data_IF_241025156930
#
_entry.id   IF_241025156930
#
_cell.length_a   1.000
_cell.length_b   1.000
_cell.length_c   1.000
_cell.angle_alpha   90.00
_cell.angle_beta   90.00
_cell.angle_gamma   90.00
#
_symmetry.space_group_name_H-M   'P 1'
#
loop_
_entity.id
_entity.type
_entity.pdbx_description
1 polymer ?
#
# COMPACT_ATOMS: atom_id res chain seq x y z
N UNK A 1 11.50 -3.06 3.60
CA UNK A 1 10.66 -3.65 2.84
C UNK A 1 9.99 -3.49 1.60
N UNK A 2 10.35 -4.48 0.75
CA UNK A 2 9.45 -4.15 -0.65
C UNK A 2 7.89 -4.73 -0.97
N UNK A 3 6.65 -3.69 -1.08
CA UNK A 3 5.67 -3.75 -1.11
C UNK A 3 5.11 -3.46 -2.55
N UNK A 4 5.51 -4.10 -3.33
CA UNK A 4 4.50 -3.86 -4.65
C UNK A 4 3.56 -4.14 -5.04
N UNK A 5 3.17 -5.29 -3.95
CA UNK A 5 1.41 -5.96 -4.21
C UNK A 5 1.49 -6.39 -2.68
N UNK A 6 -0.30 -6.17 -2.26
CA UNK A 6 -0.58 -6.48 -0.86
C UNK A 6 -1.57 -7.05 -1.31
N UNK A 7 -1.93 -8.41 -1.09
CA UNK A 7 -2.70 -9.28 -1.07
C UNK A 7 -3.92 -9.38 -0.30
N UNK A 8 -5.24 -9.26 -0.06
CA UNK A 8 -6.02 -9.39 1.03
C UNK A 8 -6.58 -10.70 1.00
N UNK A 9 -6.99 -11.07 2.21
CA UNK A 9 -7.26 -12.41 1.91
C UNK A 9 -8.39 -12.40 3.48
N UNK A 10 -9.42 -13.06 3.36
CA UNK A 10 -10.47 -12.71 4.96
C UNK A 10 -9.91 -13.87 5.64
N UNK A 11 -9.83 -13.43 6.98
CA UNK A 11 -9.61 -14.06 8.20
C UNK A 11 -10.56 -14.94 8.77
N UNK A 12 -11.68 -15.12 8.22
CA UNK A 12 -12.09 -16.43 8.60
C UNK A 12 -12.30 -17.24 7.12
N UNK A 13 -11.20 -17.25 6.54
CA UNK A 13 -11.03 -18.04 5.31
C UNK A 13 -9.77 -19.46 5.31
N UNK A 14 -9.09 -19.51 6.71
CA UNK A 14 -8.05 -19.98 6.62
C UNK A 14 -7.86 -20.89 5.51
N UNK A 15 -8.24 -21.97 5.41
CA UNK A 15 -8.19 -22.57 4.10
C UNK A 15 -7.52 -21.71 2.34
N UNK A 16 -7.51 -20.68 2.34
CA UNK A 16 -7.44 -19.50 2.04
C UNK A 16 -5.93 -19.01 1.85
N UNK A 17 -5.01 -19.36 3.23
CA UNK A 17 -4.08 -18.55 3.72
C UNK A 17 -2.67 -19.32 2.95
N UNK A 18 -2.68 -20.51 2.82
CA UNK A 18 -1.42 -21.38 2.12
C UNK A 18 -1.40 -20.84 0.51
N UNK A 19 -2.44 -20.78 -0.18
CA UNK A 19 -2.67 -20.46 -1.55
C UNK A 19 -2.20 -19.15 -1.86
N UNK A 20 -2.80 -18.15 -0.84
CA UNK A 20 -2.10 -17.14 -0.76
C UNK A 20 -0.52 -16.89 -0.80
N UNK A 21 -0.37 -16.95 0.23
CA UNK A 21 1.27 -16.80 0.37
C UNK A 21 2.03 -17.99 -0.75
N UNK A 22 1.83 -18.67 -1.29
CA UNK A 22 1.99 -18.82 -2.58
C UNK A 22 2.21 -18.05 -3.97
N UNK A 23 1.08 -17.04 -4.03
CA UNK A 23 0.96 -16.39 -5.29
C UNK A 23 2.06 -14.74 -5.56
N UNK A 24 3.15 -15.09 -4.92
CA UNK A 24 4.10 -14.36 -4.71
C UNK A 24 3.95 -12.75 -4.70
N UNK A 25 2.65 -12.78 -4.25
CA UNK A 25 2.44 -11.43 -2.93
C UNK A 25 3.46 -10.73 -2.35
N UNK A 26 4.05 -9.75 -2.23
CA UNK A 26 4.84 -8.97 -1.28
C UNK A 26 4.59 -8.86 -0.15
N UNK A 27 3.02 -8.97 -0.08
CA UNK A 27 2.63 -8.86 1.60
C UNK A 27 1.24 -9.72 1.45
N UNK A 28 0.89 -10.19 2.57
CA UNK A 28 -0.72 -10.28 2.68
C UNK A 28 -1.36 -10.06 3.93
N UNK A 29 -2.56 -8.98 3.22
CA UNK A 29 -3.28 -8.81 4.51
C UNK A 29 -4.20 -10.06 4.81
N UNK A 30 -4.19 -10.22 6.01
CA UNK A 30 -5.06 -11.09 6.95
C UNK A 30 -6.03 -9.89 7.51
N UNK A 31 -7.72 -10.08 6.99
CA UNK A 31 -8.37 -9.41 7.13
C UNK A 31 -9.81 -9.45 8.15
N UNK A 32 -9.15 -8.80 9.21
CA UNK A 32 -10.41 -8.77 10.29
C UNK A 32 -11.78 -8.09 9.99
N UNK A 33 -11.66 -6.53 9.28
CA UNK A 33 -12.73 -5.94 9.43
C UNK A 33 -13.82 -6.32 8.29
N UNK A 34 -14.11 -5.88 6.86
CA UNK A 34 -15.25 -6.01 5.97
C UNK A 34 -14.67 -6.95 5.34
N UNK A 35 -14.48 -8.13 5.23
CA UNK A 35 -14.71 -9.50 4.49
C UNK A 35 -15.09 -10.22 5.40
N UNK A 36 -15.24 -9.81 6.79
CA UNK A 36 -15.51 -10.57 7.94
C UNK A 36 -17.21 -10.29 8.23
N UNK A 37 -17.57 -11.08 8.30
CA UNK A 37 -19.19 -10.85 9.03
C UNK A 37 -19.07 -10.94 10.57
N UNK A 38 -19.79 -10.12 10.93
CA UNK A 38 -19.32 -10.19 12.82
C UNK A 38 -19.60 -11.21 13.37
N UNK A 39 -20.73 -11.87 12.91
CA UNK A 39 -20.64 -13.07 14.13
C UNK A 39 -19.73 -14.41 13.81
N UNK A 40 -18.66 -13.97 12.94
CA UNK A 40 -17.12 -14.71 12.21
C UNK A 40 -16.00 -14.18 12.59
N UNK A 41 -16.28 -13.23 13.54
CA UNK A 41 -14.98 -12.16 13.59
C UNK A 41 -14.12 -12.89 14.93
N UNK A 42 -14.76 -13.42 16.13
CA UNK A 42 -14.03 -14.15 16.91
C UNK A 42 -13.16 -15.53 16.31
N UNK A 43 -14.16 -16.12 15.51
CA UNK A 43 -13.48 -17.02 14.82
C UNK A 43 -12.02 -16.75 13.48
N UNK A 44 -12.05 -15.64 12.87
CA UNK A 44 -11.34 -15.04 12.33
C UNK A 44 -10.25 -14.86 12.95
N UNK A 45 -10.15 -13.77 13.90
CA UNK A 45 -9.06 -13.79 15.15
C UNK A 45 -8.28 -14.68 15.00
N UNK A 46 -9.24 -16.46 15.78
CA UNK A 46 -9.09 -17.36 16.27
C UNK A 46 -7.55 -17.74 15.04
N UNK A 47 -8.09 -18.17 13.94
CA UNK A 47 -7.59 -18.74 12.42
C UNK A 47 -6.14 -17.65 12.02
N UNK A 48 -6.14 -16.50 11.98
CA UNK A 48 -5.11 -15.41 11.60
C UNK A 48 -4.03 -15.70 13.18
N UNK A 49 -4.27 -16.03 13.94
CA UNK A 49 -3.80 -16.02 14.94
C UNK A 49 -2.95 -17.52 14.76
N UNK A 50 -3.30 -18.40 14.76
CA UNK A 50 -3.06 -19.82 14.71
C UNK A 50 -2.22 -20.07 13.42
N UNK A 51 -2.54 -19.33 12.42
CA UNK A 51 -1.98 -19.18 10.68
C UNK A 51 -0.49 -18.65 10.98
N UNK A 52 -0.56 -17.71 11.95
CA UNK A 52 0.97 -16.48 12.45
C UNK A 52 1.62 -17.42 13.40
N UNK A 53 1.32 -18.42 14.41
CA UNK A 53 2.18 -19.11 15.38
C UNK A 53 2.43 -19.94 14.18
N UNK A 54 1.85 -20.82 14.20
CA UNK A 54 2.39 -21.98 12.92
C UNK A 54 4.02 -21.18 12.19
N UNK A 55 4.91 -22.80 12.24
CA UNK A 55 6.11 -22.33 11.66
C UNK A 55 5.65 -22.51 10.10
N UNK A 56 6.41 -21.63 9.53
CA UNK A 56 6.20 -21.23 7.94
C UNK A 56 7.90 -20.83 7.57
N UNK A 57 7.76 -21.33 5.84
CA UNK A 57 9.08 -20.94 5.40
C UNK A 57 9.06 -19.72 5.24
N UNK A 58 10.05 -18.77 4.55
CA UNK A 58 10.27 -17.57 4.47
C UNK A 58 9.37 -17.70 3.06
N UNK A 59 8.14 -16.05 3.39
CA UNK A 59 7.32 -16.07 2.71
C UNK A 59 7.14 -14.24 2.49
N UNK A 60 6.03 -14.05 2.19
CA UNK A 60 5.11 -12.55 2.10
C UNK A 60 5.25 -12.20 3.43
N UNK A 61 5.54 -10.82 3.58
CA UNK A 61 5.54 -10.21 4.71
C UNK A 61 3.72 -9.88 4.95
N UNK A 62 3.71 -10.33 6.32
CA UNK A 62 2.20 -10.42 6.98
C UNK A 62 1.72 -9.10 7.95
N UNK A 63 0.78 -8.58 7.20
CA UNK A 63 -0.29 -7.59 7.93
C UNK A 63 -1.49 -8.05 8.27
N UNK A 64 -1.85 -7.27 9.01
CA UNK A 64 -3.56 -8.01 9.38
C UNK A 64 -3.84 -6.74 9.74
N UNK A 65 -5.38 -6.54 8.65
CA UNK A 65 -6.83 -5.30 8.93
C UNK A 65 -7.30 -6.12 10.48
N UNK A 66 -7.39 -4.74 11.05
CA UNK A 66 -7.76 -4.66 12.40
C UNK A 66 -9.01 -4.25 11.76
N UNK A 67 -10.07 -3.96 12.94
CA UNK A 67 -11.24 -2.89 13.01
C UNK A 67 -11.05 -1.68 13.39
N UNK A 68 -11.74 -0.45 12.61
CA UNK A 68 -11.51 0.77 13.18
C UNK A 68 -11.51 0.72 14.50
N UNK A 69 -10.47 1.81 14.69
CA UNK A 69 -9.80 2.04 16.44
C UNK A 69 -10.68 2.57 17.10
N UNK A 70 -11.92 2.94 17.02
CA UNK A 70 -12.83 3.56 17.60
C UNK A 70 -14.38 2.25 17.76
N UNK A 71 -14.04 0.90 16.81
CA UNK A 71 -15.05 -0.09 17.34
C UNK A 71 -15.14 -0.91 18.12
N UNK A 72 -15.78 -1.00 18.72
CA UNK A 72 -16.05 -2.27 20.05
C UNK A 72 -15.07 -3.59 19.42
N UNK A 73 -15.06 -4.04 18.40
CA UNK A 73 -14.09 -5.16 18.07
C UNK A 73 -12.79 -5.03 18.09
N UNK A 74 -12.09 -3.85 17.70
CA UNK A 74 -10.58 -3.38 18.01
C UNK A 74 -9.76 -3.97 19.53
N UNK A 75 -10.42 -4.22 20.07
CA UNK A 75 -9.90 -4.30 21.68
C UNK A 75 -9.54 -6.04 21.03
N UNK A 76 -10.45 -6.90 20.99
CA UNK A 76 -10.60 -7.97 21.00
C UNK A 76 -9.46 -8.04 19.62
N UNK A 77 -9.43 -7.74 18.94
CA UNK A 77 -8.46 -7.73 17.06
C UNK A 77 -6.56 -7.99 18.04
N UNK A 78 -6.42 -6.72 19.11
CA UNK A 78 -5.21 -6.11 19.50
C UNK A 78 -5.25 -7.64 20.61
N UNK A 79 -5.75 -8.29 21.33
CA UNK A 79 -5.36 -8.83 21.76
C UNK A 79 -5.68 -10.31 21.11
N UNK A 80 -6.18 -10.47 20.14
CA UNK A 80 -5.60 -11.91 18.96
C UNK A 80 -4.63 -12.10 18.65
N UNK A 81 -3.97 -10.52 18.84
CA UNK A 81 -2.30 -10.23 17.71
C UNK A 81 -1.45 -10.48 18.87
N UNK A 82 -1.77 -10.46 20.21
CA UNK A 82 -0.98 -10.19 21.06
C UNK A 82 0.32 -11.23 21.18
N UNK A 83 1.51 -11.28 21.20
CA UNK A 83 2.96 -12.12 21.48
C UNK A 83 3.20 -12.77 19.86
N UNK A 84 2.14 -12.12 18.69
CA UNK A 84 2.15 -12.39 17.87
C UNK A 84 3.72 -11.72 16.85
N UNK A 85 4.16 -12.45 15.82
CA UNK A 85 5.50 -11.89 14.89
C UNK A 85 4.77 -11.49 13.67
N UNK A 86 4.32 -10.55 13.37
CA UNK A 86 4.05 -9.59 12.04
C UNK A 86 4.30 -8.72 11.84
N UNK A 87 4.23 -8.58 10.51
CA UNK A 87 5.57 -6.86 9.95
C UNK A 87 4.60 -5.96 9.92
N UNK A 88 2.83 -5.66 9.85
CA UNK A 88 2.54 -4.48 10.08
C UNK A 88 0.94 -4.47 10.45
N UNK A 89 0.02 -3.84 11.13
CA UNK A 89 -1.30 -3.64 10.83
C UNK A 89 -1.65 -2.85 9.92
N UNK A 90 -2.82 -3.03 9.19
CA UNK A 90 -3.59 -2.02 8.15
C UNK A 90 -4.74 -2.01 9.41
N UNK A 91 -4.70 -0.08 9.33
CA UNK A 91 -5.74 0.54 10.23
C UNK A 91 -6.42 1.03 9.06
N UNK A 92 -7.89 0.67 8.64
CA UNK A 92 -8.80 1.48 8.20
C UNK A 92 -9.21 2.62 9.07
N UNK A 93 -10.17 3.28 8.25
CA UNK A 93 -10.51 4.78 8.95
C UNK A 93 -9.62 5.62 9.16
N UNK A 94 -8.42 5.64 8.99
CA UNK A 94 -7.41 6.56 9.79
C UNK A 94 -7.51 8.03 9.80
N UNK A 95 -7.53 8.92 10.71
CA UNK A 95 -7.22 10.43 10.44
C UNK A 95 -6.64 11.30 10.73
N UNK A 96 -5.49 10.53 9.98
CA UNK A 96 -4.15 11.60 9.84
C UNK A 96 -3.28 10.65 11.34
N UNK A 97 -2.18 11.13 11.64
CA UNK A 97 -1.47 11.10 12.73
C UNK A 97 -1.91 10.48 14.08
N UNK A 98 -2.91 11.15 13.90
CA UNK A 98 -3.32 11.04 15.29
C UNK A 98 -3.86 9.55 15.63
N UNK A 99 -5.07 9.27 14.69
CA UNK A 99 -5.53 7.61 14.62
C UNK A 99 -4.08 6.71 14.59
N UNK A 100 -2.71 7.47 14.20
CA UNK A 100 -1.44 6.13 14.22
C UNK A 100 -0.82 5.94 15.32
N UNK A 101 -0.80 7.29 16.08
CA UNK A 101 -0.42 7.90 17.59
C UNK A 101 -1.29 6.66 18.52
N UNK A 102 -2.10 7.03 18.26
CA UNK A 102 -3.13 5.67 19.49
C UNK A 102 -3.36 4.79 19.04
N UNK A 103 -3.09 4.08 17.85
CA UNK A 103 -2.90 3.13 17.62
C UNK A 103 -1.41 2.53 18.25
N UNK A 104 -0.53 3.35 17.92
CA UNK A 104 0.46 3.06 18.24
C UNK A 104 1.06 2.40 19.63
N UNK A 105 0.15 3.48 21.03
CA UNK A 105 -0.01 3.39 22.30
C UNK A 105 -0.81 2.10 22.33
N UNK A 106 -1.60 1.68 21.64
CA UNK A 106 -2.35 0.62 22.42
C UNK A 106 -1.69 -1.15 21.69
N UNK A 107 -0.71 -1.27 20.74
CA UNK A 107 -0.08 -2.11 19.76
C UNK A 107 0.48 -2.99 20.91
N UNK A 108 -0.05 -4.39 20.81
CA UNK A 108 0.54 -5.68 21.98
C UNK A 108 2.44 -6.04 21.24
N UNK A 109 2.63 -5.00 20.49
CA UNK A 109 4.01 -5.55 19.55
C UNK A 109 4.81 -3.61 18.95
N UNK A 110 5.17 -4.42 18.30
CA UNK A 110 6.34 -2.91 17.65
C UNK A 110 5.95 -3.54 16.23
N UNK A 111 4.78 -3.14 15.77
CA UNK A 111 4.41 -3.62 14.44
C UNK A 111 4.20 -2.10 13.50
N UNK A 112 4.84 -2.42 12.15
CA UNK A 112 4.47 -1.20 11.43
C UNK A 112 3.34 -0.78 11.30
N UNK A 113 2.22 0.32 11.09
CA UNK A 113 1.31 0.36 10.34
C UNK A 113 0.96 1.33 8.91
N UNK A 114 0.27 0.83 8.33
CA UNK A 114 -0.65 0.95 7.04
C UNK A 114 -1.89 1.45 6.98
N UNK A 115 -1.67 2.69 7.44
CA UNK A 115 -3.33 3.31 7.43
C UNK A 115 -3.85 3.80 5.93
N UNK A 116 -5.14 2.85 6.33
CA UNK A 116 -5.68 3.46 4.78
C UNK A 116 -6.68 4.86 4.92
N UNK A 117 -6.13 5.66 4.69
CA UNK A 117 -6.11 7.15 5.29
C UNK A 117 -6.91 7.98 4.87
N UNK A 118 -7.94 8.03 3.70
CA UNK A 118 -8.98 9.02 3.12
C UNK A 118 -10.34 8.36 3.12
N UNK A 119 -10.89 7.17 4.02
CA UNK A 119 -12.10 6.52 4.34
C UNK A 119 -13.01 7.48 5.06
N UNK A 120 -12.75 8.35 4.94
CA UNK A 120 -13.39 9.65 6.04
C UNK A 120 -13.35 10.95 5.88
N UNK A 121 -14.67 12.09 5.46
CA UNK A 121 -14.23 13.15 4.91
C UNK A 121 -13.12 14.07 6.00
N UNK A 122 -12.97 13.87 6.98
CA UNK A 122 -11.98 14.61 8.05
C UNK A 122 -10.70 13.92 7.71
N UNK A 123 -10.12 12.93 7.53
CA UNK A 123 -9.28 12.48 7.02
C UNK A 123 -8.30 12.70 5.66
N UNK A 124 -9.16 13.35 4.99
CA UNK A 124 -8.78 14.51 3.68
C UNK A 124 -7.77 15.52 4.08
N UNK A 125 -8.18 15.93 5.36
CA UNK A 125 -7.45 17.36 5.83
C UNK A 125 -5.87 17.11 6.48
N UNK A 126 -6.52 15.71 6.82
CA UNK A 126 -5.23 15.21 7.73
C UNK A 126 -4.39 14.57 7.14
N UNK A 127 -4.13 14.42 5.88
CA UNK A 127 -3.28 13.79 4.52
C UNK A 127 -1.88 14.40 5.00
N UNK A 128 -1.83 15.26 5.35
CA UNK A 128 -0.02 15.92 5.35
C UNK A 128 0.61 15.87 7.00
N UNK A 129 -0.43 14.98 8.19
CA UNK A 129 0.16 15.14 9.25
C UNK A 129 1.03 13.93 9.37
N UNK A 130 1.02 13.02 8.44
CA UNK A 130 1.39 11.50 8.82
C UNK A 130 3.03 11.79 8.77
N UNK A 131 3.61 12.48 8.48
CA UNK A 131 5.24 12.83 8.47
C UNK A 131 5.44 12.99 9.77
N UNK A 132 4.86 13.31 10.83
CA UNK A 132 5.03 13.32 12.04
C UNK A 132 4.97 11.83 13.30
N UNK A 133 4.34 11.09 11.92
CA UNK A 133 4.61 9.27 12.80
C UNK A 133 5.48 8.33 11.84
N UNK A 134 6.08 9.45 10.57
CA UNK A 134 6.75 8.61 9.87
C UNK A 134 7.55 7.27 10.36
N UNK A 135 7.95 7.19 11.38
CA UNK A 135 8.90 5.97 11.64
C UNK A 135 8.12 4.67 12.28
N UNK A 136 6.70 5.19 12.40
CA UNK A 136 5.39 4.39 12.66
C UNK A 136 4.75 3.71 11.36
N UNK A 137 5.32 4.17 10.06
CA UNK A 137 4.70 3.61 8.99
C UNK A 137 5.39 2.65 8.02
N UNK A 138 4.30 1.78 7.51
CA UNK A 138 4.84 1.08 6.83
C UNK A 138 4.29 1.37 5.04
N UNK A 139 4.04 2.71 5.18
CA UNK A 139 3.30 3.27 3.86
C UNK A 139 2.16 4.07 4.24
N UNK A 140 1.74 4.98 3.22
CA UNK A 140 0.23 4.86 3.11
C UNK A 140 -0.79 4.67 2.06
N UNK A 141 -2.01 4.19 2.16
CA UNK A 141 -2.77 3.87 1.51
C UNK A 141 -4.17 4.89 1.35
N UNK A 142 -5.24 4.71 0.29
CA UNK A 142 -6.27 5.20 0.48
C UNK A 142 -7.26 4.24 0.35
N UNK A 143 -8.77 5.10 0.85
CA UNK A 143 -10.35 4.04 0.14
C UNK A 143 -10.75 4.71 -0.82
N UNK A 144 -10.85 4.19 -1.62
CA UNK A 144 -11.44 4.38 -2.99
C UNK A 144 -12.79 4.41 -3.23
N UNK A 145 -13.58 3.28 -2.16
CA UNK A 145 -15.08 3.06 -2.20
C UNK A 145 -15.64 3.62 -0.74
N UNK A 146 -14.95 3.63 -0.11
CA UNK A 146 -15.85 4.20 1.38
C UNK A 146 -15.72 5.36 1.09
N UNK A 147 -15.07 6.03 0.71
CA UNK A 147 -15.51 7.47 0.97
C UNK A 147 -16.36 8.43 0.68
N UNK A 148 -16.88 7.64 -0.75
CA UNK A 148 -18.18 8.43 -1.47
C UNK A 148 -19.29 7.68 -0.72
N UNK A 149 -19.18 6.57 0.22
CA UNK A 149 -20.79 6.15 0.82
C UNK A 149 -20.48 7.29 2.44
N UNK A 150 -19.24 6.98 3.04
CA UNK A 150 -19.00 8.55 4.26
C UNK A 150 -20.05 9.21 4.03
N UNK A 151 -19.65 9.82 3.03
CA UNK A 151 -20.18 11.36 2.46
C UNK A 151 -21.59 11.53 1.58
N UNK A 152 -22.27 10.14 1.39
CA UNK A 152 -23.91 10.28 0.76
C UNK A 152 -23.31 10.34 -1.05
N UNK A 153 -22.10 10.15 -1.28
CA UNK A 153 -22.04 10.00 -2.75
C UNK A 153 -22.37 8.97 -3.66
N UNK A 154 -22.98 9.05 -5.04
CA UNK A 154 -23.76 7.95 -5.22
C UNK A 154 -22.87 6.91 -6.92
N UNK A 155 -21.59 7.79 -6.59
CA UNK A 155 -19.98 6.91 -7.01
C UNK A 155 -19.10 7.98 -6.97
N UNK A 156 -18.02 7.06 -7.08
CA UNK A 156 -16.60 7.86 -7.57
C UNK A 156 -16.21 8.18 -8.89
N UNK A 157 -16.67 7.63 -9.69
CA UNK A 157 -16.61 7.12 -11.01
C UNK A 157 -17.18 7.52 -12.27
N UNK A 158 -16.66 7.91 -12.98
CA UNK A 158 -17.58 8.16 -14.13
C UNK A 158 -17.58 6.82 -15.25
N UNK A 159 -18.45 7.16 -16.14
CA UNK A 159 -18.99 5.83 -16.98
C UNK A 159 -17.66 5.32 -17.52
N UNK A 160 -17.07 5.93 -17.35
CA UNK A 160 -15.57 5.32 -18.23
C UNK A 160 -14.62 4.18 -17.06
N UNK A 161 -14.82 4.43 -15.82
CA UNK A 161 -14.20 3.81 -14.49
C UNK A 161 -13.02 4.76 -14.11
N UNK A 162 -12.76 5.67 -14.60
CA UNK A 162 -11.95 6.87 -14.27
C UNK A 162 -12.47 7.89 -13.07
N UNK A 163 -11.47 8.24 -12.28
CA UNK A 163 -12.23 9.15 -10.79
C UNK A 163 -12.51 10.21 -11.34
N UNK A 164 -14.27 10.54 -10.65
CA UNK A 164 -14.01 11.94 -10.54
C UNK A 164 -13.27 12.83 -9.79
N UNK A 165 -13.29 14.14 -10.30
CA UNK A 165 -12.48 15.02 -10.05
C UNK A 165 -12.25 15.26 -8.24
N UNK A 166 -12.71 15.38 -7.47
CA UNK A 166 -13.05 14.91 -5.96
C UNK A 166 -11.91 14.31 -5.54
N UNK A 167 -12.06 12.72 -6.21
CA UNK A 167 -11.50 11.13 -5.88
C UNK A 167 -10.51 11.91 -6.34
N UNK A 168 -10.07 11.82 -7.60
CA UNK A 168 -8.53 12.50 -8.18
C UNK A 168 -7.37 13.47 -7.48
N UNK A 169 -8.39 14.24 -6.75
CA UNK A 169 -7.89 15.33 -5.68
C UNK A 169 -7.37 14.23 -4.30
N UNK A 170 -7.99 13.63 -3.64
CA UNK A 170 -7.61 13.21 -2.82
C UNK A 170 -6.83 11.55 -2.92
N UNK A 171 -7.09 11.04 -4.27
CA UNK A 171 -5.71 10.15 -4.73
C UNK A 171 -4.08 10.65 -4.14
N UNK A 172 -4.27 12.15 -5.28
CA UNK A 172 -3.26 12.86 -5.03
C UNK A 172 -2.70 13.41 -3.49
N UNK A 173 -3.47 13.80 -2.82
CA UNK A 173 -3.02 14.14 -1.75
C UNK A 173 -2.56 12.86 -0.95
N UNK A 174 -3.41 12.15 -0.93
CA UNK A 174 -2.19 10.76 -0.19
C UNK A 174 -1.06 10.46 -1.26
N UNK A 175 -0.83 10.24 -2.31
CA UNK A 175 0.62 10.31 -2.82
C UNK A 175 1.61 11.17 -2.13
N UNK A 176 0.63 12.57 -2.10
CA UNK A 176 2.03 13.65 -1.74
C UNK A 176 2.06 13.74 -0.35
N UNK A 177 0.89 13.03 0.38
CA UNK A 177 1.33 12.84 2.39
C UNK A 177 2.26 12.03 2.21
N UNK A 178 2.49 10.43 1.32
CA UNK A 178 3.43 9.49 1.58
C UNK A 178 4.89 9.97 1.48
N UNK A 179 5.01 10.37 0.31
CA UNK A 179 6.44 11.32 0.01
C UNK A 179 6.55 12.20 0.70
N UNK A 180 5.78 12.75 1.07
CA UNK A 180 6.16 14.11 2.44
C UNK A 180 6.52 13.09 3.86
N UNK A 181 5.98 12.42 4.13
CA UNK A 181 6.01 12.05 5.08
C UNK A 181 7.62 11.05 5.03
N UNK A 182 7.86 10.61 3.51
CA UNK A 182 9.39 9.92 3.22
C UNK A 182 8.61 8.18 3.37
N UNK A 183 7.87 7.63 3.31
CA UNK A 183 7.03 6.97 3.16
C UNK A 183 6.63 5.88 1.64
N UNK A 184 6.07 4.60 1.75
CA UNK A 184 5.93 4.06 0.60
C UNK A 184 4.54 5.06 0.48
N UNK A 185 4.21 4.81 -1.05
CA UNK A 185 2.32 5.33 -1.52
C UNK A 185 2.27 4.13 -2.62
N UNK A 186 1.08 3.12 -1.50
CA UNK A 186 0.35 2.27 -2.08
C UNK A 186 -0.98 2.89 -2.58
N UNK A 187 -0.98 2.53 -3.85
CA UNK A 187 -2.48 2.92 -4.77
C UNK A 187 -3.39 1.87 -4.13
N UNK A 188 -4.66 2.21 -4.32
CA UNK A 188 -5.92 1.74 -4.02
C UNK A 188 -6.01 -0.02 -4.59
N UNK A 189 -7.21 -0.11 -4.41
CA UNK A 189 -7.89 -1.91 -5.50
C UNK A 189 -7.95 -1.60 -6.37
N UNK A 190 -8.14 -2.43 -7.65
CA UNK A 190 -8.85 -2.19 -8.81
C UNK A 190 -10.08 -3.42 -8.61
N UNK A 191 -11.10 -3.34 -8.41
CA UNK A 191 -12.37 -3.86 -8.12
C UNK A 191 -12.79 -4.86 -9.59
N UNK A 192 -12.62 -4.78 -10.60
CA UNK A 192 -12.60 -5.93 -11.23
C UNK A 192 -11.61 -6.95 -11.71
N UNK A 193 -11.28 -7.23 -11.08
CA UNK A 193 -10.43 -8.78 -10.93
C UNK A 193 -10.13 -9.50 -12.01
N UNK A 194 -11.39 -9.51 -13.06
CA UNK A 194 -11.19 -10.29 -13.99
C UNK A 194 -10.62 -9.27 -15.06
N UNK A 195 -10.68 -7.90 -15.33
CA UNK A 195 -10.50 -7.21 -16.25
C UNK A 195 -8.50 -6.96 -15.67
N UNK A 196 -7.80 -8.16 -16.27
CA UNK A 196 -6.39 -7.93 -16.13
C UNK A 196 -5.74 -6.76 -17.33
N UNK A 197 -6.08 -6.60 -18.08
CA UNK A 197 -5.97 -5.76 -19.40
C UNK A 197 -6.26 -3.81 -18.46
N UNK A 198 -6.91 -3.94 -18.26
CA UNK A 198 -7.97 -2.96 -17.27
C UNK A 198 -7.07 -3.09 -15.86
N UNK A 199 -6.67 -3.35 -14.98
CA UNK A 199 -5.45 -3.48 -14.09
C UNK A 199 -4.28 -3.07 -14.75
N UNK A 200 -3.54 -4.01 -15.43
CA UNK A 200 -2.21 -3.48 -16.22
C UNK A 200 -2.54 -1.92 -16.42
N UNK A 201 -3.17 -1.21 -16.80
CA UNK A 201 -3.27 0.60 -17.33
C UNK A 201 -3.28 0.82 -16.24
N UNK A 202 -4.00 0.78 -15.18
CA UNK A 202 -4.33 1.11 -14.19
C UNK A 202 -3.20 0.94 -12.97
N UNK A 203 -2.30 0.19 -12.82
CA UNK A 203 -1.36 -0.26 -12.03
C UNK A 203 0.14 0.84 -12.35
N UNK A 204 -0.20 0.78 -13.92
CA UNK A 204 1.21 1.54 -14.52
C UNK A 204 0.44 2.77 -14.56
N UNK A 205 -0.32 3.52 -14.23
CA UNK A 205 -0.74 5.03 -14.04
C UNK A 205 -0.50 5.27 -12.83
N UNK A 206 -0.69 4.37 -11.32
CA UNK A 206 -0.36 4.58 -10.47
C UNK A 206 1.30 4.52 -10.13
N UNK A 207 1.94 3.60 -10.77
CA UNK A 207 3.46 3.81 -10.59
C UNK A 207 3.99 4.90 -11.36
N UNK A 208 3.67 4.83 -13.16
CA UNK A 208 3.72 6.52 -13.17
C UNK A 208 3.70 7.88 -12.29
N UNK A 209 2.45 8.01 -11.78
CA UNK A 209 2.36 9.05 -10.71
C UNK A 209 2.80 9.24 -9.62
N UNK A 210 4.06 8.33 -9.44
CA UNK A 210 4.84 7.73 -8.25
C UNK A 210 4.38 7.24 -7.04
N UNK A 211 3.75 6.33 -6.89
CA UNK A 211 3.06 5.43 -6.12
C UNK A 211 3.99 4.03 -6.61
N UNK A 212 4.41 3.17 -5.26
CA UNK A 212 5.26 2.20 -5.10
C UNK A 212 5.14 0.63 -5.10
N UNK A 213 3.57 0.94 -4.53
CA UNK A 213 3.01 -0.82 -4.90
C UNK A 213 1.40 -0.33 -4.67
N UNK A 214 0.74 -1.25 -4.98
CA UNK A 214 -1.08 -1.45 -4.60
C UNK A 214 -1.42 -2.64 -3.97
N UNK A 215 -2.77 -2.79 -3.72
CA UNK A 215 -3.60 -3.71 -2.97
C UNK A 215 -4.02 -4.52 -4.19
N UNK A 216 -4.19 -5.63 -3.59
CA UNK A 216 -5.14 -6.40 -4.28
C UNK A 216 -6.33 -7.09 -3.14
N UNK A 217 -7.25 -7.71 -4.26
CA UNK A 217 -8.37 -8.90 -3.75
C UNK A 217 -8.52 -9.70 -4.11
N UNK A 218 -7.56 -10.36 -5.25
CA UNK A 218 -7.80 -11.57 -6.07
C UNK A 218 -6.57 -11.79 -6.30
N UNK A 219 -5.93 -13.16 -6.46
CA UNK A 219 -5.29 -13.56 -6.55
C UNK A 219 -4.20 -13.31 -7.96
N UNK A 220 -4.84 -13.39 -8.57
CA UNK A 220 -4.97 -13.14 -10.27
C UNK A 220 -4.27 -11.86 -10.47
N UNK A 221 -4.45 -11.03 -9.65
CA UNK A 221 -4.02 -9.81 -9.72
C UNK A 221 -2.51 -9.42 -9.42
N UNK A 222 -2.07 -10.11 -8.56
CA UNK A 222 -0.68 -10.26 -7.99
C UNK A 222 0.31 -9.96 -8.84
N UNK A 223 0.11 -10.99 -10.24
CA UNK A 223 1.84 -11.22 -11.16
C UNK A 223 1.29 -9.99 -11.49
N UNK A 224 0.21 -9.11 -12.27
CA UNK A 224 0.04 -7.95 -13.05
C UNK A 224 0.36 -6.67 -12.33
N UNK A 225 0.36 -6.67 -10.83
CA UNK A 225 0.36 -5.49 -10.40
C UNK A 225 2.08 -5.44 -9.64
N UNK A 226 2.89 -6.41 -9.35
CA UNK A 226 4.35 -7.05 -9.14
C UNK A 226 4.59 -6.69 -10.31
N UNK A 227 4.41 -6.88 -11.29
CA UNK A 227 5.20 -6.39 -13.04
C UNK A 227 4.92 -4.94 -13.30
N UNK A 228 4.01 -4.82 -13.16
CA UNK A 228 3.90 -3.21 -13.03
C UNK A 228 4.78 -2.14 -12.01
N UNK A 229 5.16 -2.55 -11.07
CA UNK A 229 5.64 -2.15 -9.55
C UNK A 229 7.33 -2.08 -10.21
N UNK A 230 7.63 -3.57 -10.83
CA UNK A 230 9.02 -3.76 -11.04
C UNK A 230 9.33 -2.48 -12.31
N UNK A 231 10.79 -2.07 -12.23
CA UNK A 231 11.79 -1.52 -12.88
C UNK A 231 11.68 -2.33 -14.41
N UNK A 232 11.59 -2.03 -15.42
CA UNK A 232 12.24 -3.30 -16.78
C UNK A 232 13.43 -2.92 -16.91
N UNK A 233 14.63 -3.71 -17.24
CA UNK A 233 15.31 -3.95 -17.88
C UNK A 233 16.04 -2.05 -18.39
N UNK A 234 14.94 -1.92 -19.45
CA UNK A 234 15.14 -0.46 -20.24
C UNK A 234 15.36 0.48 -19.56
N UNK A 235 14.37 0.39 -18.15
CA UNK A 235 14.77 1.31 -16.92
C UNK A 235 15.84 1.61 -15.96
N UNK A 236 16.16 0.81 -16.15
CA UNK A 236 17.38 0.43 -15.05
C UNK A 236 18.63 0.45 -15.95
N UNK A 237 18.93 0.36 -17.07
CA UNK A 237 20.35 0.36 -18.05
C UNK A 237 19.83 2.02 -18.86
N UNK A 238 19.12 2.69 -18.81
CA UNK A 238 18.72 4.15 -18.69
C UNK A 238 19.25 4.59 -17.72
N UNK A 239 19.04 4.33 -16.14
CA UNK A 239 18.82 4.58 -15.01
C UNK A 239 20.75 4.96 -14.64
N UNK A 240 21.36 3.44 -15.26
CA UNK A 240 22.71 3.20 -14.98
C UNK A 240 23.32 4.20 -16.11
N UNK A 241 23.40 4.52 -17.26
CA UNK A 241 23.72 5.33 -17.76
C UNK A 241 23.53 6.71 -17.67
N UNK A 242 22.74 7.36 -17.08
CA UNK A 242 22.41 8.56 -16.56
C UNK A 242 23.29 9.16 -15.35
N UNK A 243 23.57 8.04 -14.28
CA UNK A 243 24.42 7.88 -13.62
C UNK A 243 26.10 8.00 -13.74
N UNK A 244 26.13 7.33 -15.29
CA UNK A 244 27.87 7.05 -15.43
C UNK A 244 27.73 8.19 -16.17
N UNK A 245 26.82 8.80 -17.03
CA UNK A 245 27.25 10.26 -17.78
C UNK A 245 27.53 11.63 -16.65
N UNK A 246 26.61 11.44 -15.46
CA UNK A 246 27.27 12.40 -14.32
C UNK A 246 28.30 12.00 -13.39
N UNK A 247 28.61 10.98 -13.39
CA UNK A 247 30.30 10.24 -12.75
C UNK A 247 31.10 11.16 -13.84
N UNK A 248 31.12 11.02 -15.13
CA UNK A 248 32.21 11.35 -16.08
C UNK A 248 32.59 12.78 -15.96
N UNK A 249 31.46 13.79 -15.48
CA UNK A 249 31.29 14.88 -15.45
C UNK A 249 30.85 15.77 -14.69
N UNK A 250 31.56 15.31 -13.09
CA UNK A 250 31.24 16.15 -11.92
C UNK A 250 30.95 17.55 -11.79
N UNK A 251 30.94 17.84 -12.51
CA UNK A 251 31.03 19.94 -12.56
C UNK A 251 30.05 20.09 -13.58
N UNK A 252 29.36 19.01 -14.28
CA UNK A 252 28.21 19.07 -15.12
C UNK A 252 26.74 19.52 -14.85
N UNK A 253 26.53 20.45 -14.89
CA UNK A 253 24.70 21.07 -14.32
C UNK A 253 23.62 20.09 -15.56
N UNK A 254 23.80 20.34 -16.60
CA UNK A 254 23.30 19.21 -17.33
C UNK A 254 23.89 18.63 -18.79
N UNK A 255 23.68 17.60 -19.04
CA UNK A 255 24.43 16.65 -20.27
C UNK A 255 23.16 16.01 -20.95
N UNK A 256 23.83 15.54 -22.54
CA UNK A 256 22.93 15.24 -23.21
C UNK A 256 23.22 13.66 -23.50
N UNK A 257 22.21 12.73 -23.08
CA UNK A 257 21.87 11.45 -23.28
C UNK A 257 21.10 10.92 -24.55
N UNK A 258 21.21 10.45 -25.21
CA UNK A 258 20.44 9.73 -26.41
C UNK A 258 19.45 10.82 -27.54
N UNK A 259 20.14 12.32 -27.40
CA UNK A 259 19.31 13.05 -27.69
C UNK A 259 18.39 14.03 -27.06
N UNK A 260 18.45 13.62 -25.83
CA UNK A 260 17.79 14.58 -24.72
C UNK A 260 18.80 15.21 -23.76
N UNK A 261 18.40 16.16 -22.98
CA UNK A 261 18.99 16.29 -22.29
C UNK A 261 18.56 16.06 -20.60
N UNK A 262 19.76 16.10 -19.65
CA UNK A 262 19.32 15.47 -18.06
C UNK A 262 20.31 16.53 -17.46
N UNK A 263 19.62 16.03 -16.45
CA UNK A 263 19.98 17.19 -15.15
C UNK A 263 19.76 16.98 -14.06
N UNK A 264 19.60 17.13 -12.69
CA UNK A 264 20.38 17.08 -11.49
C UNK A 264 18.83 15.86 -11.22
N UNK A 265 17.59 16.90 -11.16
CA UNK A 265 16.75 15.65 -11.50
C UNK A 265 16.48 14.25 -11.79
N UNK A 266 16.87 13.92 -12.99
CA UNK A 266 17.34 12.87 -13.75
C UNK A 266 17.59 12.23 -13.41
N UNK A 267 19.08 12.70 -12.77
CA UNK A 267 20.27 12.03 -11.74
C UNK A 267 19.50 11.15 -10.59
N UNK A 268 18.88 12.35 -9.84
CA UNK A 268 17.95 11.51 -8.84
C UNK A 268 17.10 10.58 -8.89
N UNK A 269 16.81 10.62 -9.51
CA UNK A 269 15.60 9.77 -10.27
C UNK A 269 16.19 8.06 -10.48
N UNK A 270 17.39 8.35 -11.32
CA UNK A 270 18.01 7.37 -11.42
C UNK A 270 18.37 6.84 -10.64
N UNK A 271 18.82 7.28 -9.56
CA UNK A 271 19.43 7.02 -8.42
C UNK A 271 18.26 6.16 -7.23
N UNK A 272 17.56 6.78 -7.82
CA UNK A 272 16.30 6.46 -6.85
C UNK A 272 15.66 5.44 -7.23
N UNK A 273 15.87 4.87 -8.22
CA UNK A 273 15.48 3.53 -9.29
C UNK A 273 15.87 2.19 -8.78
N UNK A 274 17.74 2.68 -9.36
CA UNK A 274 18.52 1.87 -8.91
C UNK A 274 18.57 1.22 -7.58
N UNK A 275 18.30 1.95 -6.49
CA UNK A 275 18.32 1.00 -5.10
C UNK A 275 16.95 1.03 -4.96
N UNK A 276 15.82 0.43 -5.91
CA UNK A 276 14.62 -0.47 -5.68
C UNK A 276 15.14 -1.83 -6.46
N UNK A 277 16.41 -2.45 -6.73
CA UNK A 277 17.12 -3.56 -7.77
C UNK A 277 18.36 -4.03 -7.41
N UNK A 278 18.96 -3.03 -6.74
CA UNK A 278 20.49 -3.47 -6.43
C UNK A 278 20.05 -3.52 -4.60
#
# INVERSE_FOLDING_TARGET
MKLRSLLFVPGDRPERFPKAAATGADALILDLEDAVAPDRKPEARAAVRAWIEAPRDPGPAIFVRINPIDSDEVAADLEALAGLSLDGIVLPKAEGASSVATLTDRLPGDYAILPVASETAAAVFQLGTFGSVAGRLAGITWGAEDLPAAIGATSAREEDGSYTDPYRVVRALTLFGAHAAGVPAIETVFPDFRNLDGLAAYAARGRRDGFTGMLAIHPTQVAVINQAFTPSEAEITHARAVIAAFEANPDAGALQLDGKMIDAPHLKSARRLLALVE
#
